data_IF_552573177142
#
_entry.id   IF_552573177142
#
_cell.length_a   1.000
_cell.length_b   1.000
_cell.length_c   1.000
_cell.angle_alpha   90.00
_cell.angle_beta   90.00
_cell.angle_gamma   90.00
#
_symmetry.space_group_name_H-M   'P 1'
#
loop_
_entity.id
_entity.type
_entity.pdbx_description
1 polymer ?
#
# COMPACT_ATOMS: atom_id res chain seq x y z
N UNK A 1 -42.73 6.17 44.52
CA UNK A 1 -41.54 5.99 44.70
C UNK A 1 -40.95 7.20 43.87
N UNK A 2 -40.10 7.45 44.21
CA UNK A 2 -39.34 8.24 45.37
C UNK A 2 -38.42 9.20 44.63
N UNK A 3 -37.86 10.04 45.39
CA UNK A 3 -36.70 10.61 45.30
C UNK A 3 -35.53 10.16 44.62
N UNK A 4 -35.13 8.77 45.13
CA UNK A 4 -33.89 8.14 44.62
C UNK A 4 -34.25 7.65 43.16
N UNK A 5 -35.71 7.26 42.56
CA UNK A 5 -35.26 6.82 41.54
C UNK A 5 -34.80 8.17 40.17
N UNK A 6 -35.46 9.20 40.50
CA UNK A 6 -35.51 10.40 39.73
C UNK A 6 -34.04 11.25 39.84
N UNK A 7 -33.43 11.16 40.99
CA UNK A 7 -31.74 11.09 41.20
C UNK A 7 -31.01 10.50 40.50
N UNK A 8 -31.08 8.90 40.71
CA UNK A 8 -30.20 8.25 39.48
C UNK A 8 -30.47 8.32 37.92
N UNK A 9 -31.70 8.49 38.06
CA UNK A 9 -32.09 9.06 35.75
C UNK A 9 -31.44 10.12 35.88
N UNK A 10 -30.94 11.42 36.62
CA UNK A 10 -30.93 12.42 36.60
C UNK A 10 -28.76 12.00 36.56
N UNK A 11 -28.45 11.54 38.18
CA UNK A 11 -27.06 11.03 37.80
C UNK A 11 -26.34 10.01 36.06
N UNK A 12 -27.36 9.51 35.30
CA UNK A 12 -26.94 8.44 34.60
C UNK A 12 -26.89 9.55 33.36
N UNK A 13 -27.32 10.28 33.36
CA UNK A 13 -28.07 11.41 32.16
C UNK A 13 -26.50 12.19 32.01
N UNK A 14 -26.33 12.93 33.30
CA UNK A 14 -25.14 13.57 33.70
C UNK A 14 -23.85 12.80 33.41
N UNK A 15 -23.81 11.92 34.02
CA UNK A 15 -22.73 10.79 33.30
C UNK A 15 -22.21 10.78 31.84
N UNK A 16 -23.81 10.40 31.12
CA UNK A 16 -23.50 9.86 29.73
C UNK A 16 -22.79 11.21 29.20
N UNK A 17 -23.71 12.49 29.38
CA UNK A 17 -22.83 13.72 28.74
C UNK A 17 -21.64 13.71 29.51
N UNK A 18 -20.98 13.60 30.53
CA UNK A 18 -19.49 13.97 30.73
C UNK A 18 -18.46 12.97 29.54
N UNK A 19 -19.38 11.25 29.72
CA UNK A 19 -18.62 10.41 28.51
C UNK A 19 -18.76 11.66 26.81
N UNK A 20 -19.73 12.02 26.93
CA UNK A 20 -20.27 12.77 25.64
C UNK A 20 -19.10 13.53 25.49
N UNK A 21 -19.14 14.55 25.95
CA UNK A 21 -17.68 15.41 26.30
C UNK A 21 -16.44 15.03 26.59
N UNK A 22 -15.93 13.83 27.09
CA UNK A 22 -14.96 13.67 26.90
C UNK A 22 -14.46 13.01 25.71
N UNK A 23 -15.30 11.95 25.00
CA UNK A 23 -15.05 11.89 23.23
C UNK A 23 -15.01 12.76 22.47
N UNK A 24 -15.66 14.21 22.83
CA UNK A 24 -15.61 15.43 22.52
C UNK A 24 -14.34 15.95 22.14
N UNK A 25 -13.88 15.65 23.70
CA UNK A 25 -12.57 16.68 24.32
C UNK A 25 -11.12 16.13 23.44
N UNK A 26 -11.56 14.45 22.97
CA UNK A 26 -10.48 13.38 22.57
C UNK A 26 -10.38 13.81 21.10
N UNK A 27 -11.81 13.87 20.62
CA UNK A 27 -11.69 14.76 19.11
C UNK A 27 -11.01 15.56 18.57
N UNK A 28 -11.13 16.83 19.80
CA UNK A 28 -10.38 17.98 19.62
C UNK A 28 -9.04 18.00 19.28
N UNK A 29 -8.19 17.12 20.36
CA UNK A 29 -7.17 17.39 20.71
C UNK A 29 -6.15 16.53 20.37
N UNK A 30 -6.89 15.11 19.21
CA UNK A 30 -6.40 14.78 17.72
C UNK A 30 -6.78 14.79 16.46
N UNK A 31 -7.26 16.31 16.33
CA UNK A 31 -7.68 16.69 15.48
C UNK A 31 -6.64 16.67 14.00
N UNK A 32 -5.34 17.56 14.54
CA UNK A 32 -3.86 16.91 13.80
C UNK A 32 -3.27 15.73 13.95
N UNK A 33 -3.63 14.61 14.63
CA UNK A 33 -3.17 13.89 14.55
C UNK A 33 -3.62 12.38 13.49
N UNK A 34 -2.10 11.91 12.49
CA UNK A 34 -2.41 11.73 11.00
C UNK A 34 -2.91 10.11 11.65
N UNK A 35 -3.88 9.21 11.28
CA UNK A 35 -4.64 8.48 11.32
C UNK A 35 -5.94 8.40 12.16
N UNK A 36 -6.24 9.43 12.57
CA UNK A 36 -7.41 9.52 14.01
C UNK A 36 -8.52 9.47 13.13
N UNK A 37 -9.61 8.57 13.67
CA UNK A 37 -10.67 8.72 13.38
C UNK A 37 -11.35 8.91 13.84
N UNK A 38 -12.54 10.19 13.89
CA UNK A 38 -13.45 11.04 14.45
C UNK A 38 -14.16 9.92 15.88
N UNK A 39 -14.54 9.45 16.87
CA UNK A 39 -15.25 8.93 17.68
C UNK A 39 -16.37 9.85 18.06
N UNK A 40 -17.61 8.39 18.01
CA UNK A 40 -18.78 9.08 18.16
C UNK A 40 -19.01 8.48 19.46
N UNK A 41 -19.69 9.19 19.99
CA UNK A 41 -20.84 8.03 21.61
C UNK A 41 -22.07 7.60 20.85
N UNK A 42 -22.45 6.58 21.32
CA UNK A 42 -23.82 6.17 21.39
C UNK A 42 -24.50 6.19 23.00
N UNK A 43 -25.53 6.06 22.83
CA UNK A 43 -26.12 6.60 23.75
C UNK A 43 -27.39 5.27 23.39
N UNK A 44 -27.49 4.73 24.94
CA UNK A 44 -28.91 3.67 24.59
C UNK A 44 -29.89 3.97 26.34
N UNK A 45 -31.17 3.65 26.31
CA UNK A 45 -32.04 3.30 26.84
C UNK A 45 -31.54 2.62 28.07
N UNK A 46 -31.73 2.52 29.29
CA UNK A 46 -31.44 1.13 30.26
C UNK A 46 -32.40 0.61 30.59
N UNK A 47 -32.68 -0.81 30.47
CA UNK A 47 -33.63 -1.33 30.96
C UNK A 47 -34.52 -1.22 31.79
N UNK A 48 -36.00 -0.93 31.39
CA UNK A 48 -37.33 -0.95 31.98
C UNK A 48 -37.62 -1.82 33.02
N UNK A 49 -37.68 -1.35 33.97
CA UNK A 49 -38.07 -1.36 35.48
C UNK A 49 -39.56 -1.66 35.46
N UNK A 50 -40.35 -3.18 35.47
CA UNK A 50 -41.75 -3.47 35.19
C UNK A 50 -42.19 -3.22 36.80
N UNK A 51 -43.02 -2.76 37.18
CA UNK A 51 -43.58 -1.99 38.74
C UNK A 51 -44.50 -3.38 39.23
N UNK A 52 -45.46 -3.50 38.21
CA UNK A 52 -46.52 -4.06 38.67
C UNK A 52 -47.00 -4.92 36.70
N UNK A 53 -47.13 -6.15 37.44
CA UNK A 53 -48.10 -7.12 36.47
C UNK A 53 -49.08 -7.54 37.03
N UNK A 54 -50.07 -6.91 36.36
CA UNK A 54 -51.25 -6.83 36.02
C UNK A 54 -52.23 -8.12 35.45
N UNK A 55 -52.15 -9.33 36.27
CA UNK A 55 -52.72 -10.45 34.73
C UNK A 55 -54.18 -10.28 34.36
N UNK A 56 -54.89 -9.03 34.95
CA UNK A 56 -55.84 -8.73 34.04
C UNK A 56 -55.91 -7.22 33.08
N UNK A 57 -54.44 -6.63 33.30
CA UNK A 57 -54.24 -5.33 32.32
C UNK A 57 -53.20 -6.16 30.76
N UNK A 58 -53.26 -5.18 29.92
CA UNK A 58 -52.85 -5.67 28.66
C UNK A 58 -51.65 -4.83 28.75
N UNK A 59 -51.08 -4.12 29.66
CA UNK A 59 -49.92 -3.39 29.39
C UNK A 59 -49.29 -3.38 30.93
N UNK A 60 -48.29 -3.99 30.83
CA UNK A 60 -47.30 -3.88 32.32
C UNK A 60 -46.85 -2.40 32.31
N UNK A 61 -46.94 -2.04 33.93
CA UNK A 61 -46.59 -0.42 34.23
C UNK A 61 -45.19 -0.62 34.56
N UNK A 62 -44.39 -0.19 33.71
CA UNK A 62 -42.87 0.15 33.40
C UNK A 62 -42.18 1.58 33.77
N UNK A 63 -41.17 1.75 34.23
CA UNK A 63 -40.60 2.93 33.92
C UNK A 63 -39.19 2.62 33.55
N UNK A 64 -38.72 3.82 32.82
CA UNK A 64 -37.52 4.13 32.39
C UNK A 64 -36.56 4.53 33.92
N UNK A 65 -34.95 4.02 33.86
CA UNK A 65 -33.93 4.19 34.39
C UNK A 65 -32.70 5.08 34.50
N UNK A 66 -33.65 5.66 32.88
CA UNK A 66 -32.02 6.83 32.38
C UNK A 66 -31.16 6.53 31.43
N UNK A 67 -30.20 6.34 30.78
CA UNK A 67 -29.05 6.78 29.81
C UNK A 67 -28.16 5.95 30.25
N UNK A 68 -27.67 4.67 29.65
CA UNK A 68 -26.04 4.06 29.21
C UNK A 68 -25.36 4.14 27.94
N UNK A 69 -24.44 4.28 28.35
CA UNK A 69 -23.22 5.15 27.18
C UNK A 69 -23.31 3.26 26.33
N UNK A 70 -23.74 3.56 25.29
CA UNK A 70 -23.65 1.53 24.70
C UNK A 70 -22.33 1.32 23.95
N UNK A 71 -21.72 2.55 23.01
CA UNK A 71 -20.40 2.01 22.51
C UNK A 71 -19.66 4.00 22.48
N UNK A 72 -18.59 3.58 22.35
CA UNK A 72 -18.13 4.42 21.36
C UNK A 72 -17.08 4.22 20.09
N UNK A 73 -17.83 4.54 19.17
CA UNK A 73 -17.63 3.85 18.02
C UNK A 73 -17.07 4.85 17.05
N UNK A 74 -15.93 4.60 15.79
CA UNK A 74 -15.00 5.27 14.79
C UNK A 74 -16.47 5.29 13.75
N UNK A 75 -16.16 6.75 13.43
CA UNK A 75 -16.89 7.21 11.94
C UNK A 75 -16.55 7.41 10.75
N UNK A 76 -15.88 6.29 10.43
CA UNK A 76 -15.68 5.39 8.96
C UNK A 76 -16.81 5.27 7.95
N UNK A 77 -16.62 5.71 6.78
CA UNK A 77 -17.54 4.58 5.55
C UNK A 77 -16.11 3.83 5.23
N UNK A 78 -16.77 2.69 4.60
CA UNK A 78 -16.22 1.66 4.43
C UNK A 78 -15.99 1.59 2.77
N UNK A 79 -17.02 1.96 1.86
CA UNK A 79 -17.18 2.52 0.64
C UNK A 79 -15.72 3.46 0.20
N UNK A 80 -15.68 4.51 1.22
CA UNK A 80 -14.85 6.00 0.94
C UNK A 80 -13.77 4.73 1.06
N UNK A 81 -13.05 4.41 1.94
CA UNK A 81 -12.24 3.76 2.43
C UNK A 81 -11.39 3.09 1.51
N UNK A 82 -12.25 2.26 0.72
CA UNK A 82 -12.03 1.20 -0.14
C UNK A 82 -11.34 2.20 -1.69
N UNK A 83 -12.41 3.13 -1.71
CA UNK A 83 -12.13 4.28 -3.16
C UNK A 83 -10.94 4.71 -2.92
N UNK A 84 -10.29 5.69 -1.71
CA UNK A 84 -8.94 6.21 -1.55
C UNK A 84 -8.25 5.55 -1.27
N UNK A 85 -8.01 4.14 -1.10
CA UNK A 85 -7.17 3.05 -1.34
C UNK A 85 -6.74 2.75 -2.62
N UNK A 86 -7.83 2.45 -3.68
CA UNK A 86 -7.29 1.98 -4.76
C UNK A 86 -6.99 3.80 -5.62
N UNK A 87 -7.65 4.23 -5.38
CA UNK A 87 -7.27 6.03 -6.08
C UNK A 87 -6.18 6.11 -5.72
N UNK A 88 -5.59 6.51 -4.77
CA UNK A 88 -3.96 6.32 -3.67
C UNK A 88 -2.98 4.96 -4.55
N UNK A 89 -3.29 4.10 -4.83
CA UNK A 89 -2.50 2.93 -5.25
C UNK A 89 -2.46 3.63 -6.78
N UNK A 90 -3.48 3.53 -7.58
CA UNK A 90 -3.34 4.56 -8.97
C UNK A 90 -2.52 5.50 -8.79
N UNK A 91 -2.69 6.58 -7.92
CA UNK A 91 -1.88 7.72 -8.10
C UNK A 91 -0.08 7.19 -7.86
N UNK A 92 -0.01 6.54 -6.99
CA UNK A 92 1.59 6.05 -6.43
C UNK A 92 2.00 4.81 -7.84
N UNK A 93 1.12 4.33 -8.39
CA UNK A 93 1.71 3.79 -9.83
C UNK A 93 1.89 4.97 -11.10
N UNK A 94 1.19 5.73 -11.26
CA UNK A 94 1.60 6.59 -12.19
C UNK A 94 2.96 7.77 -12.12
N UNK A 95 2.88 8.14 -10.58
CA UNK A 95 4.15 8.58 -9.84
C UNK A 95 5.27 8.06 -9.64
N UNK A 96 5.39 6.83 -8.97
CA UNK A 96 6.73 5.62 -9.54
C UNK A 96 6.94 5.48 -11.17
N UNK A 97 5.85 5.86 -11.96
CA UNK A 97 6.22 5.49 -13.69
C UNK A 97 6.92 7.15 -14.11
N UNK A 98 6.03 8.18 -13.48
CA UNK A 98 7.27 9.31 -14.06
C UNK A 98 8.54 9.78 -13.31
N UNK A 99 8.48 9.11 -12.11
CA UNK A 99 10.15 9.51 -11.51
C UNK A 99 10.73 8.66 -12.20
N UNK A 100 10.46 7.24 -12.78
CA UNK A 100 11.56 6.65 -13.03
C UNK A 100 11.98 7.30 -14.70
N UNK A 101 10.96 7.70 -15.74
CA UNK A 101 10.99 8.15 -17.20
C UNK A 101 11.58 8.95 -16.46
N UNK A 102 11.23 9.87 -15.60
CA UNK A 102 12.13 11.41 -15.50
C UNK A 102 13.58 11.15 -15.26
N UNK A 103 13.77 10.28 -14.54
CA UNK A 103 15.83 9.61 -14.57
C UNK A 103 16.26 9.15 -15.82
N UNK A 104 15.21 8.28 -16.55
CA UNK A 104 16.17 7.82 -17.37
C UNK A 104 16.39 9.13 -18.64
N UNK A 105 15.29 9.75 -19.04
CA UNK A 105 15.33 11.18 -19.55
C UNK A 105 16.55 12.00 -18.88
N UNK A 106 16.98 11.96 -17.86
CA UNK A 106 17.85 12.78 -17.38
C UNK A 106 19.36 12.44 -17.79
N UNK A 107 19.24 10.24 -17.97
CA UNK A 107 20.53 10.25 -17.79
C UNK A 107 20.81 10.01 -19.46
N UNK A 108 19.25 10.02 -20.46
CA UNK A 108 19.95 10.93 -21.63
C UNK A 108 20.36 11.88 -22.29
N UNK A 109 20.43 12.68 -20.74
CA UNK A 109 21.01 14.03 -20.89
C UNK A 109 20.17 15.29 -21.63
N UNK A 110 18.79 14.54 -22.35
CA UNK A 110 18.12 15.67 -23.06
C UNK A 110 17.90 17.31 -22.30
N UNK A 111 18.17 17.58 -20.98
CA UNK A 111 17.69 18.68 -20.30
C UNK A 111 19.43 19.22 -20.11
N UNK A 112 20.43 19.04 -20.11
CA UNK A 112 21.21 19.11 -19.62
C UNK A 112 22.75 19.73 -21.03
N UNK A 113 22.30 19.85 -22.24
CA UNK A 113 23.25 20.33 -23.18
C UNK A 113 24.28 19.17 -23.83
N UNK A 114 24.78 18.02 -23.43
CA UNK A 114 25.49 17.48 -24.29
C UNK A 114 25.19 16.18 -23.97
N UNK A 115 24.04 15.89 -25.02
CA UNK A 115 22.95 15.06 -25.03
C UNK A 115 23.31 13.62 -26.12
N UNK A 116 22.65 12.77 -25.32
CA UNK A 116 22.88 11.33 -26.70
C UNK A 116 22.70 12.03 -28.31
N UNK A 117 21.58 12.74 -28.17
CA UNK A 117 21.33 13.15 -29.88
C UNK A 117 22.30 13.88 -29.92
N UNK A 118 23.41 15.00 -29.47
CA UNK A 118 23.75 16.11 -30.09
C UNK A 118 25.10 15.21 -30.51
N UNK A 119 26.17 14.02 -29.80
CA UNK A 119 26.98 13.18 -29.80
C UNK A 119 26.58 12.52 -31.48
N UNK A 120 25.08 11.76 -31.27
CA UNK A 120 24.81 11.33 -32.82
C UNK A 120 24.62 12.17 -34.17
N UNK A 121 23.91 13.38 -33.69
CA UNK A 121 24.13 14.53 -34.63
C UNK A 121 25.29 15.03 -34.94
N UNK A 122 26.06 15.08 -34.24
CA UNK A 122 27.32 15.82 -34.70
C UNK A 122 28.86 14.36 -35.25
N UNK A 123 28.31 13.26 -35.32
CA UNK A 123 28.37 12.15 -36.17
C UNK A 123 27.85 12.20 -37.54
N UNK A 124 26.79 12.39 -37.45
CA UNK A 124 25.64 12.50 -38.72
C UNK A 124 26.44 13.60 -40.04
N UNK A 125 27.16 15.02 -38.75
CA UNK A 125 27.27 15.72 -39.71
C UNK A 125 28.60 15.85 -40.13
N UNK A 126 29.69 14.56 -39.57
CA UNK A 126 31.24 14.35 -40.03
C UNK A 126 30.96 13.24 -40.98
N UNK A 127 29.86 12.47 -41.06
CA UNK A 127 29.63 11.39 -42.05
C UNK A 127 29.63 12.36 -43.58
N UNK A 128 28.61 13.38 -43.41
CA UNK A 128 28.29 14.59 -44.44
C UNK A 128 29.58 15.49 -44.93
N UNK A 129 29.92 15.33 -43.73
CA UNK A 129 31.21 16.27 -44.44
C UNK A 129 32.56 15.65 -45.06
N UNK A 130 32.29 14.39 -44.46
CA UNK A 130 33.35 12.89 -45.45
C UNK A 130 33.31 12.71 -46.78
N UNK A 131 31.93 12.80 -46.66
CA UNK A 131 30.65 12.59 -48.14
C UNK A 131 31.54 13.42 -49.00
N UNK A 132 31.97 14.92 -48.88
CA UNK A 132 31.97 15.81 -49.90
C UNK A 132 33.78 15.96 -50.44
N UNK A 133 34.42 15.15 -49.33
CA UNK A 133 35.51 15.33 -49.42
C UNK A 133 37.00 14.16 -48.70
N UNK A 134 36.41 13.01 -49.30
CA UNK A 134 36.61 11.45 -48.86
C UNK A 134 38.06 11.68 -49.37
N UNK A 135 38.71 12.31 -49.73
CA UNK A 135 40.79 12.49 -49.91
C UNK A 135 41.14 12.81 -48.51
N UNK A 136 40.40 13.56 -47.94
CA UNK A 136 40.68 14.88 -46.85
C UNK A 136 41.31 14.19 -45.51
N UNK A 137 42.17 14.23 -45.30
CA UNK A 137 42.74 13.72 -43.74
C UNK A 137 42.48 14.28 -42.38
N UNK A 138 41.54 15.63 -42.55
CA UNK A 138 40.85 15.96 -41.86
C UNK A 138 39.43 15.83 -41.27
N UNK A 139 39.01 15.52 -42.53
CA UNK A 139 37.45 14.98 -42.72
C UNK A 139 37.49 13.34 -42.01
N UNK A 140 38.10 12.70 -42.80
CA UNK A 140 38.86 11.40 -42.03
C UNK A 140 38.84 11.59 -40.44
N UNK A 141 39.95 12.59 -40.29
CA UNK A 141 40.07 12.14 -38.84
C UNK A 141 39.05 13.05 -37.72
N UNK A 142 38.03 13.77 -38.61
CA UNK A 142 36.85 14.12 -37.54
C UNK A 142 35.95 13.39 -37.64
N UNK A 143 35.76 12.46 -38.57
CA UNK A 143 34.62 11.25 -38.44
C UNK A 143 35.35 9.92 -37.36
N UNK A 144 36.72 9.76 -37.58
CA UNK A 144 37.37 9.27 -36.29
C UNK A 144 36.95 9.39 -34.98
N UNK A 145 37.19 10.93 -34.77
CA UNK A 145 36.99 11.63 -33.49
C UNK A 145 35.31 11.40 -33.26
N UNK A 146 34.48 12.26 -33.89
CA UNK A 146 33.12 11.96 -33.27
C UNK A 146 32.78 10.64 -33.42
N UNK A 147 33.05 9.57 -33.76
CA UNK A 147 32.68 7.85 -33.77
C UNK A 147 33.35 7.75 -32.53
N UNK A 148 34.61 8.14 -31.75
CA UNK A 148 34.59 7.88 -30.50
C UNK A 148 34.01 8.53 -29.11
N UNK A 149 33.69 9.55 -29.87
CA UNK A 149 32.78 10.48 -28.74
C UNK A 149 31.47 9.58 -28.43
N UNK A 150 30.69 9.75 -29.88
CA UNK A 150 29.99 8.69 -29.97
C UNK A 150 29.61 7.64 -29.18
N UNK A 151 31.06 6.35 -28.98
CA UNK A 151 31.04 5.14 -28.58
C UNK A 151 31.30 5.80 -27.07
N UNK A 152 31.78 6.18 -26.79
CA UNK A 152 31.71 6.82 -25.18
C UNK A 152 30.56 7.27 -24.54
N UNK A 153 29.85 8.07 -25.22
CA UNK A 153 28.69 8.48 -24.63
C UNK A 153 27.28 7.47 -24.88
N UNK A 154 27.64 6.56 -25.61
CA UNK A 154 26.91 5.38 -25.73
C UNK A 154 27.24 4.36 -24.68
N UNK A 155 27.93 4.45 -24.49
CA UNK A 155 28.93 3.09 -23.26
C UNK A 155 28.42 3.82 -21.80
N UNK A 156 28.54 5.41 -21.58
CA UNK A 156 28.14 5.60 -20.47
C UNK A 156 26.89 5.58 -20.41
N UNK A 157 25.99 5.93 -21.36
CA UNK A 157 24.42 6.30 -21.06
C UNK A 157 24.03 4.67 -20.65
N UNK A 158 24.72 3.79 -21.32
CA UNK A 158 24.34 2.27 -21.12
C UNK A 158 24.99 1.80 -19.65
N UNK A 159 26.30 2.18 -18.86
CA UNK A 159 26.28 2.06 -17.86
C UNK A 159 25.74 2.47 -16.69
N UNK A 160 25.11 4.29 -16.97
CA UNK A 160 24.05 4.68 -15.73
C UNK A 160 22.20 3.78 -15.95
N UNK A 161 22.07 3.26 -17.02
CA UNK A 161 21.09 2.69 -17.37
C UNK A 161 20.75 1.43 -16.77
N UNK A 162 21.88 0.82 -16.60
CA UNK A 162 22.61 -0.51 -16.04
C UNK A 162 22.66 -0.40 -14.31
N UNK A 163 23.00 0.71 -13.80
CA UNK A 163 23.54 0.96 -12.85
C UNK A 163 22.00 1.36 -12.04
N UNK A 164 21.03 2.23 -12.76
CA UNK A 164 19.55 2.86 -12.18
C UNK A 164 19.04 1.63 -12.28
N UNK A 165 18.86 0.09 -13.10
CA UNK A 165 17.61 -1.10 -13.36
C UNK A 165 18.84 -2.09 -12.16
N UNK A 166 19.96 -1.78 -11.33
CA UNK A 166 19.80 -2.25 -10.32
C UNK A 166 19.68 -1.63 -8.71
N UNK A 167 19.50 -0.16 -8.89
CA UNK A 167 18.73 0.68 -7.98
C UNK A 167 17.54 0.23 -8.07
N UNK A 168 16.63 0.32 -9.08
CA UNK A 168 15.09 0.22 -9.36
C UNK A 168 14.95 -1.54 -8.16
N UNK A 169 16.29 -2.45 -8.46
CA UNK A 169 15.86 -3.70 -8.40
C UNK A 169 16.11 -4.01 -6.74
N UNK A 170 16.96 -2.93 -6.03
CA UNK A 170 17.40 -2.96 -4.52
C UNK A 170 15.81 -2.17 -3.94
N UNK A 171 15.49 -1.24 -4.40
CA UNK A 171 14.14 -0.40 -4.73
C UNK A 171 12.71 -1.77 -4.40
N UNK A 172 12.78 -2.22 -5.16
CA UNK A 172 11.70 -3.71 -5.36
C UNK A 172 11.79 -4.39 -3.66
N UNK A 173 13.21 -4.86 -4.26
CA UNK A 173 13.86 -5.84 -2.17
C UNK A 173 12.72 -4.81 -0.85
N UNK A 174 13.34 -3.63 -0.90
CA UNK A 174 12.96 -2.86 0.04
C UNK A 174 11.36 -2.97 0.32
N UNK A 175 10.80 -2.37 -0.62
CA UNK A 175 9.38 -2.28 -1.13
C UNK A 175 8.53 -4.00 -0.64
N UNK A 176 8.92 -5.13 -1.14
CA UNK A 176 8.43 -6.66 -0.88
C UNK A 176 8.79 -6.35 0.40
N UNK A 177 9.85 -5.76 1.27
CA UNK A 177 10.36 -6.51 2.59
C UNK A 177 9.00 -4.97 3.67
N UNK A 178 9.22 -4.07 2.90
CA UNK A 178 7.62 -3.12 3.66
C UNK A 178 6.28 -3.72 3.83
N UNK A 179 5.91 -4.49 2.83
CA UNK A 179 4.75 -5.58 2.50
C UNK A 179 4.93 -6.25 3.69
N UNK A 180 5.98 -7.04 3.66
CA UNK A 180 5.87 -8.55 4.72
C UNK A 180 5.87 -7.73 5.92
N UNK A 181 6.52 -6.69 6.18
CA UNK A 181 6.28 -6.01 7.57
C UNK A 181 4.99 -5.43 8.09
N UNK A 182 4.15 -4.76 7.08
CA UNK A 182 2.71 -4.53 7.35
C UNK A 182 1.46 -5.69 7.49
N UNK A 183 2.13 -6.76 6.54
CA UNK A 183 1.29 -8.18 6.92
C UNK A 183 1.29 -8.51 8.11
N UNK A 184 3.06 -8.76 8.71
CA UNK A 184 2.82 -9.07 10.28
C UNK A 184 2.45 -8.10 11.26
N UNK A 185 2.21 -6.71 10.67
CA UNK A 185 1.20 -5.61 12.18
C UNK A 185 0.32 -5.98 11.80
N UNK A 186 -0.40 -6.10 10.52
CA UNK A 186 -1.87 -6.30 10.54
C UNK A 186 -2.37 -7.33 11.48
N UNK A 187 -1.64 -8.75 11.22
CA UNK A 187 -1.86 -9.89 12.08
C UNK A 187 -2.06 -9.43 13.75
N UNK A 188 -0.59 -8.94 13.84
CA UNK A 188 -0.49 -8.99 15.17
C UNK A 188 -1.95 -8.02 15.56
N UNK A 189 -2.30 -6.60 14.60
CA UNK A 189 -3.31 -5.70 15.40
C UNK A 189 -4.69 -6.97 15.40
N UNK A 190 -4.47 -7.65 14.62
CA UNK A 190 -5.99 -8.44 14.33
C UNK A 190 -6.35 -9.15 15.91
N UNK A 191 -4.88 -9.53 16.12
CA UNK A 191 -5.05 -10.89 17.57
C UNK A 191 -5.11 -9.47 18.74
N UNK A 192 -4.56 -8.52 18.37
CA UNK A 192 -4.89 -7.14 20.11
C UNK A 192 -6.32 -6.90 19.87
N UNK A 193 -6.73 -6.66 18.93
CA UNK A 193 -8.18 -6.10 18.67
C UNK A 193 -9.62 -7.19 18.81
N UNK A 194 -9.19 -8.54 18.58
CA UNK A 194 -9.94 -9.74 19.18
C UNK A 194 -9.80 -9.63 20.57
N UNK A 195 -8.74 -9.91 20.95
CA UNK A 195 -8.64 -10.06 22.57
C UNK A 195 -9.68 -8.80 23.27
N UNK A 196 -9.54 -7.29 22.55
CA UNK A 196 -10.54 -6.26 23.50
C UNK A 196 -11.87 -6.39 23.17
N UNK A 197 -12.24 -6.81 21.99
CA UNK A 197 -13.22 -7.09 21.93
C UNK A 197 -14.00 -8.24 21.80
N UNK A 198 -13.30 -9.11 22.50
CA UNK A 198 -14.31 -10.45 22.56
C UNK A 198 -15.24 -10.50 23.20
N UNK A 199 -15.04 -9.18 24.34
CA UNK A 199 -16.20 -9.04 25.66
C UNK A 199 -17.21 -8.20 24.80
N UNK A 200 -17.75 -7.84 23.53
CA UNK A 200 -18.66 -7.03 22.92
C UNK A 200 -18.93 -5.93 23.45
N UNK A 201 -18.02 -5.12 24.53
CA UNK A 201 -18.59 -4.03 25.16
C UNK A 201 -17.09 -2.68 25.12
N UNK A 202 -16.30 -3.25 24.95
CA UNK A 202 -14.62 -2.31 24.84
C UNK A 202 -15.38 -2.02 22.98
N UNK A 203 -14.11 -0.82 22.61
CA UNK A 203 -13.74 -1.07 21.16
C UNK A 203 -12.50 -0.77 21.27
N UNK A 204 -11.35 -1.20 20.26
CA UNK A 204 -10.08 -0.97 20.48
C UNK A 204 -9.58 -0.24 19.38
N UNK A 205 -10.38 1.66 19.43
CA UNK A 205 -10.32 2.27 18.55
C UNK A 205 -8.87 2.89 18.14
N UNK A 206 -7.77 2.71 18.91
CA UNK A 206 -6.59 3.82 18.49
C UNK A 206 -5.75 2.51 17.62
N UNK A 207 -6.16 1.33 18.05
CA UNK A 207 -5.54 -0.10 17.36
C UNK A 207 -6.09 0.22 15.86
N UNK A 208 -7.35 -0.08 16.00
CA UNK A 208 -8.28 0.40 14.35
C UNK A 208 -7.65 1.61 13.61
N UNK A 209 -7.19 2.54 14.32
CA UNK A 209 -6.47 3.22 13.83
C UNK A 209 -5.66 3.32 13.33
N UNK A 210 -4.81 2.60 14.22
CA UNK A 210 -3.20 2.34 13.49
C UNK A 210 -3.23 1.21 12.50
N UNK A 211 -4.03 0.04 12.11
CA UNK A 211 -4.66 -1.23 11.53
C UNK A 211 -4.80 0.25 9.78
N UNK A 212 -5.93 0.75 10.01
CA UNK A 212 -6.22 1.68 8.95
C UNK A 212 -5.29 2.22 8.55
N UNK A 213 -4.25 3.12 9.14
CA UNK A 213 -3.27 3.37 8.67
C UNK A 213 -2.15 2.83 7.56
N UNK A 214 -1.81 1.35 7.97
CA UNK A 214 -0.92 0.65 7.70
C UNK A 214 -1.75 -0.50 6.48
N UNK A 215 -2.94 -0.24 6.06
CA UNK A 215 -3.87 -0.50 5.45
C UNK A 215 -3.72 0.32 4.02
N UNK A 216 -3.68 1.80 4.41
CA UNK A 216 -3.97 2.72 3.49
C UNK A 216 -2.05 3.03 2.94
N UNK A 217 -1.08 2.77 4.07
CA UNK A 217 -0.17 3.03 3.22
C UNK A 217 0.47 1.40 2.31
N UNK A 218 -0.39 0.23 2.40
CA UNK A 218 -0.37 -0.88 1.73
C UNK A 218 -0.95 -0.67 0.50
N UNK A 219 -2.37 -0.03 0.60
CA UNK A 219 -2.68 0.40 -0.41
C UNK A 219 -2.32 1.36 -1.77
N UNK A 220 -1.17 2.08 -1.48
CA UNK A 220 -0.33 2.67 -2.13
C UNK A 220 0.78 1.51 -2.96
N UNK A 221 1.43 0.62 -2.06
CA UNK A 221 2.17 -0.03 -2.72
C UNK A 221 1.64 -1.41 -3.87
N UNK A 222 0.65 -1.52 -3.47
CA UNK A 222 -0.13 -2.85 -4.25
C UNK A 222 -1.66 -2.92 -4.14
N UNK A 223 -2.15 -3.43 -5.23
CA UNK A 223 -3.85 -3.83 -5.16
C UNK A 223 -4.27 -4.56 -4.29
N UNK A 224 -5.02 -3.97 -3.36
CA UNK A 224 -5.43 -5.08 -1.91
C UNK A 224 -7.07 -4.46 -2.00
N UNK A 225 -7.53 -5.71 -2.06
CA UNK A 225 -8.49 -5.52 -1.10
C UNK A 225 -8.87 -6.13 0.07
N UNK A 226 -9.93 -5.57 0.94
CA UNK A 226 -9.73 -6.40 2.78
C UNK A 226 -11.21 -6.70 3.13
N UNK A 227 -11.93 -7.50 3.46
CA UNK A 227 -12.44 -7.45 4.59
C UNK A 227 -12.66 -7.58 6.09
N UNK A 228 -13.71 -6.83 6.83
CA UNK A 228 -13.87 -7.65 8.39
C UNK A 228 -14.90 -8.35 8.85
N UNK A 229 -14.76 -9.02 9.45
CA UNK A 229 -15.32 -10.08 10.12
C UNK A 229 -16.12 -9.71 11.18
N UNK A 230 -16.69 -10.64 11.98
CA UNK A 230 -17.82 -9.76 13.22
C UNK A 230 -17.03 -9.87 14.32
N UNK A 231 -15.66 -10.46 14.19
CA UNK A 231 -15.06 -10.52 15.47
C UNK A 231 -13.86 -9.54 15.38
N UNK A 232 -14.00 -8.59 13.95
CA UNK A 232 -12.83 -7.64 14.29
C UNK A 232 -11.63 -7.35 13.55
N UNK A 233 -11.70 -8.86 12.86
CA UNK A 233 -9.79 -9.21 12.23
C UNK A 233 -10.64 -8.74 10.58
N UNK A 234 -9.63 -8.15 10.12
CA UNK A 234 -8.99 -7.93 8.64
C UNK A 234 -8.87 -9.07 8.10
N UNK A 235 -9.11 -9.26 6.94
CA UNK A 235 -8.58 -10.37 6.17
C UNK A 235 -8.45 -9.36 4.71
N UNK A 236 -7.12 -9.29 4.52
CA UNK A 236 -6.79 -8.72 3.71
C UNK A 236 -5.80 -9.69 1.84
N UNK A 237 -6.14 -9.60 0.64
CA UNK A 237 -5.87 -10.36 -0.21
C UNK A 237 -4.57 -8.69 -1.29
N UNK A 238 -3.85 -9.39 -1.56
CA UNK A 238 -3.20 -8.98 -2.62
C UNK A 238 -3.21 -9.40 -4.08
N UNK A 239 -3.68 -8.65 -5.13
CA UNK A 239 -3.74 -9.75 -6.52
C UNK A 239 -4.45 -10.47 -6.50
N UNK A 240 -6.14 -10.67 -5.70
CA UNK A 240 -6.44 -11.42 -5.53
C UNK A 240 -6.32 -12.77 -4.94
N UNK A 241 -4.34 -12.89 -4.25
CA UNK A 241 -4.21 -13.70 -3.42
C UNK A 241 -4.28 -13.84 -1.72
N UNK A 242 -5.04 -14.05 -1.19
CA UNK A 242 -4.96 -13.89 0.13
C UNK A 242 -3.46 -13.77 0.99
N UNK A 243 -3.47 -12.52 1.64
CA UNK A 243 -2.02 -12.18 2.32
C UNK A 243 -2.39 -12.61 4.00
N UNK A 244 -3.12 -11.62 4.63
CA UNK A 244 -3.64 -11.67 5.70
C UNK A 244 -5.00 -12.48 6.09
N UNK A 245 -5.31 -13.65 6.58
CA UNK A 245 -6.49 -13.97 6.66
C UNK A 245 -6.52 -14.60 7.83
N UNK A 246 -7.65 -13.99 8.51
CA UNK A 246 -7.60 -14.11 10.60
C UNK A 246 -6.33 -14.01 10.96
N UNK A 247 -5.84 -15.04 11.60
CA UNK A 247 -4.12 -14.97 12.23
C UNK A 247 -3.39 -15.72 11.44
N UNK A 248 -3.86 -16.06 10.42
CA UNK A 248 -2.29 -16.58 9.27
C UNK A 248 -2.07 -15.11 8.29
N UNK A 249 -0.85 -15.03 8.48
CA UNK A 249 0.16 -14.26 7.53
C UNK A 249 1.00 -15.15 6.26
N UNK A 250 0.39 -15.03 5.22
CA UNK A 250 1.72 -15.39 3.97
C UNK A 250 2.30 -14.76 3.42
N UNK A 251 3.86 -15.12 3.53
CA UNK A 251 4.77 -14.35 3.11
C UNK A 251 5.49 -14.33 2.02
N UNK A 252 4.92 -13.18 1.07
CA UNK A 252 5.82 -12.93 -0.17
C UNK A 252 7.40 -13.17 0.13
N UNK A 253 7.92 -14.15 -1.17
CA UNK A 253 9.15 -14.31 -1.02
C UNK A 253 10.04 -13.93 -2.30
N UNK A 254 11.18 -13.18 -2.27
CA UNK A 254 11.64 -12.90 -3.28
C UNK A 254 13.15 -13.97 -4.65
N UNK A 255 12.61 -14.32 -5.28
CA UNK A 255 13.67 -15.24 -6.48
C UNK A 255 13.98 -14.03 -7.24
N UNK A 256 15.42 -14.50 -7.19
CA UNK A 256 17.02 -13.95 -8.09
C UNK A 256 17.10 -14.70 -9.55
N UNK A 257 16.56 -13.94 -10.90
CA UNK A 257 17.13 -14.52 -11.75
C UNK A 257 18.27 -14.73 -11.72
N UNK A 258 18.92 -16.13 -12.27
CA UNK A 258 20.57 -16.81 -12.46
C UNK A 258 21.13 -16.02 -13.56
N UNK A 259 19.95 -15.18 -14.65
CA UNK A 259 20.64 -14.76 -15.45
C UNK A 259 20.54 -13.24 -15.25
N UNK A 260 19.81 -12.30 -14.91
CA UNK A 260 19.94 -11.15 -14.82
C UNK A 260 20.30 -10.43 -13.15
N UNK A 261 20.30 -11.53 -12.02
CA UNK A 261 20.00 -10.90 -10.88
C UNK A 261 18.50 -10.10 -10.34
N UNK A 262 17.87 -10.09 -11.04
CA UNK A 262 16.87 -9.52 -11.24
C UNK A 262 15.82 -9.99 -10.34
N UNK A 263 15.32 -9.47 -8.88
CA UNK A 263 14.28 -9.86 -8.17
C UNK A 263 12.84 -10.09 -8.38
N UNK A 264 12.11 -11.31 -8.25
CA UNK A 264 10.81 -11.54 -8.92
C UNK A 264 9.87 -11.88 -7.45
N UNK A 265 9.07 -11.12 -7.02
CA UNK A 265 8.04 -11.11 -6.31
C UNK A 265 7.56 -12.48 -6.40
N UNK A 266 6.91 -13.30 -5.36
CA UNK A 266 6.00 -14.77 -5.34
C UNK A 266 5.61 -14.86 -4.10
N UNK A 267 4.64 -15.99 -4.12
CA UNK A 267 3.71 -16.46 -3.18
C UNK A 267 4.29 -17.62 -2.77
N UNK A 268 5.26 -17.55 -1.40
CA UNK A 268 5.85 -18.41 -0.44
C UNK A 268 4.92 -19.86 -0.36
N UNK A 269 3.56 -19.55 -0.47
CA UNK A 269 2.69 -20.66 -0.10
C UNK A 269 2.38 -21.42 -1.38
N UNK A 270 2.35 -20.94 -2.24
CA UNK A 270 1.99 -21.13 -3.35
C UNK A 270 3.13 -21.81 -4.79
N UNK A 271 4.49 -22.00 -4.40
CA UNK A 271 5.79 -22.00 -4.85
C UNK A 271 5.77 -23.54 -4.38
N UNK A 272 6.54 -24.46 -5.38
CA UNK A 272 7.25 -25.55 -5.12
C UNK A 272 8.74 -25.32 -4.99
N UNK A 273 9.51 -25.75 -3.91
CA UNK A 273 10.89 -26.23 -3.61
C UNK A 273 11.12 -27.28 -3.83
N UNK A 274 12.38 -27.24 -3.84
CA UNK A 274 13.45 -27.96 -4.04
C UNK A 274 14.49 -27.87 -2.69
N UNK A 275 14.77 -28.87 -1.70
CA UNK A 275 15.99 -28.94 -1.18
C UNK A 275 17.22 -29.08 -1.35
N UNK A 276 18.25 -27.84 -1.79
CA UNK A 276 19.61 -28.32 -2.65
C UNK A 276 20.47 -29.25 -1.32
N UNK A 277 21.66 -29.48 -1.72
CA UNK A 277 22.42 -30.35 -0.93
C UNK A 277 23.27 -29.50 -0.06
N UNK A 278 23.27 -27.97 -0.03
CA UNK A 278 24.01 -26.97 1.19
C UNK A 278 22.73 -26.67 2.54
N UNK A 279 21.38 -27.15 1.81
CA UNK A 279 20.42 -27.09 2.92
C UNK A 279 19.48 -25.79 2.27
N UNK A 280 19.69 -24.93 1.28
CA UNK A 280 19.00 -23.71 1.19
C UNK A 280 17.56 -24.29 -0.13
N UNK A 281 16.73 -23.54 -0.18
CA UNK A 281 15.43 -23.72 -0.74
C UNK A 281 15.48 -23.12 -2.13
N UNK A 282 15.66 -23.68 -2.98
CA UNK A 282 15.53 -22.93 -4.49
C UNK A 282 13.85 -23.60 -4.87
N UNK A 283 12.78 -22.22 -5.33
CA UNK A 283 11.95 -21.96 -5.37
C UNK A 283 11.44 -22.07 -7.06
N UNK A 284 10.39 -23.13 -7.17
CA UNK A 284 9.83 -22.74 -8.51
C UNK A 284 8.73 -21.83 -8.86
N UNK A 285 8.58 -20.62 -8.91
CA UNK A 285 8.14 -19.76 -9.24
C UNK A 285 6.82 -19.34 -10.22
N UNK A 286 6.98 -20.55 -11.08
CA UNK A 286 6.36 -20.21 -12.27
C UNK A 286 5.34 -20.56 -12.04
N UNK A 287 4.00 -19.68 -11.70
CA UNK A 287 2.33 -19.65 -11.21
C UNK A 287 2.01 -19.15 -10.20
N UNK A 288 3.11 -18.85 -9.38
CA UNK A 288 3.64 -18.28 -8.23
C UNK A 288 3.73 -17.17 -7.75
N UNK A 289 4.11 -16.39 -9.36
CA UNK A 289 4.18 -14.78 -9.02
C UNK A 289 2.81 -13.79 -8.56
N UNK A 290 3.42 -13.24 -7.27
CA UNK A 290 2.48 -12.14 -7.06
C UNK A 290 1.86 -11.17 -8.20
N UNK A 291 2.77 -10.55 -9.21
CA UNK A 291 2.20 -9.65 -10.18
C UNK A 291 2.51 -10.43 -11.95
N UNK A 292 0.99 -10.54 -12.49
CA UNK A 292 1.29 -10.54 -13.88
C UNK A 292 1.44 -9.19 -14.57
N UNK A 293 2.94 -9.12 -14.77
CA UNK A 293 3.21 -8.07 -15.62
C UNK A 293 2.89 -8.33 -16.70
N UNK A 294 2.36 -9.19 -17.76
CA UNK A 294 2.15 -9.24 -19.01
C UNK A 294 0.39 -8.60 -19.56
N UNK A 295 0.11 -8.68 -18.42
CA UNK A 295 -1.03 -7.79 -18.72
C UNK A 295 -1.14 -5.68 -19.00
N UNK A 296 -1.84 -5.95 -19.81
CA UNK A 296 -1.91 -4.40 -20.56
C UNK A 296 -2.38 -3.58 -19.19
N UNK A 297 -1.59 -2.34 -19.04
CA UNK A 297 -1.83 -1.66 -18.18
C UNK A 297 -2.81 -0.70 -18.64
N UNK A 298 -3.80 -0.60 -17.50
CA UNK A 298 -5.35 -0.30 -17.95
C UNK A 298 -6.15 0.56 -16.79
N UNK A 299 -6.43 1.58 -16.36
CA UNK A 299 -7.41 1.65 -15.27
C UNK A 299 -8.59 1.20 -15.23
N UNK A 300 -8.96 0.84 -16.61
CA UNK A 300 -10.83 0.12 -16.75
C UNK A 300 -10.28 -1.80 -16.33
N UNK A 301 -9.28 -1.89 -16.38
CA UNK A 301 -9.22 -3.20 -15.45
C UNK A 301 -8.48 -3.40 -14.30
N UNK A 302 -8.28 -1.92 -13.59
CA UNK A 302 -7.31 -1.55 -12.50
C UNK A 302 -6.39 -2.58 -11.99
N UNK A 303 -5.52 -2.73 -13.46
CA UNK A 303 -4.46 -2.95 -13.92
C UNK A 303 -3.25 -2.45 -13.04
N UNK A 304 -3.15 -0.92 -13.04
CA UNK A 304 -2.49 0.45 -12.79
C UNK A 304 -2.67 1.00 -11.52
N UNK A 305 -2.48 0.16 -10.75
CA UNK A 305 -2.44 -0.25 -9.06
C UNK A 305 -1.25 -0.56 -8.64
N UNK A 306 -0.74 0.32 -7.42
CA UNK A 306 0.30 0.28 -7.05
C UNK A 306 1.42 0.53 -7.10
N UNK A 307 2.39 1.67 -6.44
CA UNK A 307 3.68 1.56 -6.71
C UNK A 307 4.88 0.65 -7.02
N UNK A 308 4.67 -0.51 -6.34
CA UNK A 308 5.75 -2.04 -6.61
C UNK A 308 5.47 -2.33 -8.37
N UNK A 309 3.87 -2.49 -8.67
CA UNK A 309 3.74 -2.76 -9.63
C UNK A 309 4.36 -2.32 -10.99
N UNK A 310 4.26 -0.62 -10.82
CA UNK A 310 5.19 0.56 -11.31
C UNK A 310 6.58 0.08 -11.39
N UNK A 311 7.42 -0.29 -10.67
CA UNK A 311 8.69 -0.38 -10.02
C UNK A 311 9.03 -1.44 -11.21
N UNK A 312 7.96 -2.55 -11.22
CA UNK A 312 8.03 -3.96 -11.73
C UNK A 312 8.46 -3.60 -12.99
N UNK A 313 7.47 -3.38 -13.41
CA UNK A 313 7.12 -2.67 -15.36
C UNK A 313 8.37 -1.88 -16.00
N UNK A 314 8.69 -0.79 -14.72
CA UNK A 314 9.79 0.07 -14.98
C UNK A 314 11.07 -0.01 -15.50
N UNK A 315 11.49 -1.37 -14.40
CA UNK A 315 12.65 -2.18 -14.41
C UNK A 315 12.74 -2.87 -15.67
N UNK A 316 11.69 -3.99 -15.98
CA UNK A 316 11.88 -4.59 -16.94
C UNK A 316 12.28 -6.22 -16.38
N UNK A 317 12.46 -7.09 -17.46
CA UNK A 317 12.63 -8.18 -17.19
C UNK A 317 14.38 -8.62 -17.76
N UNK A 318 15.16 -8.03 -18.66
CA UNK A 318 16.31 -8.03 -19.16
C UNK A 318 16.68 -6.72 -19.14
N UNK A 319 18.13 -6.66 -18.98
CA UNK A 319 19.24 -5.52 -18.36
C UNK A 319 19.26 -4.55 -19.63
N UNK A 320 18.56 -3.33 -19.13
CA UNK A 320 19.18 -2.12 -20.34
C UNK A 320 18.06 -1.81 -21.27
N UNK A 321 16.91 -2.62 -20.89
CA UNK A 321 15.44 -3.18 -21.86
C UNK A 321 14.84 -1.46 -21.61
N UNK A 322 15.17 -0.32 -22.07
CA UNK A 322 15.29 1.35 -22.13
C UNK A 322 14.75 1.58 -23.92
#
# INVERSE_FOLDING_TARGET
MPLMGSLYIGASGLQSGQNALNTTAHNLTNIDTTGFTRQQTLLSSKRYITISKNPAAVSDQQYGIGVNLSAVRQVRDYFLDQTYRKESGRSMFYEASTDVLGEVENVLGELNGEDFQTSLSNLWTAIQELSKDPSSSVTQGLLVQRSAEFINRANAVYQDLTNYQDNLNKQIKEKVTTINQYGKQIQALNDQIRKIECGGIEHANDLRDTRNQILDELGKLCKMTYSEDSLGNVSVRIEDSDFVRGDLFYEIGLDASDATGFYTPFWIKDAEYTVLADGTKKYNIKGAEVFNLDQTVSSSLDTDIGGLKALLLARGDHRANY
#
